data_IF_024987369392
#
_entry.id   IF_024987369392
#
_cell.length_a   1.000
_cell.length_b   1.000
_cell.length_c   1.000
_cell.angle_alpha   90.00
_cell.angle_beta   90.00
_cell.angle_gamma   90.00
#
_symmetry.space_group_name_H-M   'P 1'
#
loop_
_entity.id
_entity.type
_entity.pdbx_description
1 polymer ?
#
# COMPACT_ATOMS: atom_id res chain seq x y z
N UNK A 1 -35.53 1.05 -22.27
CA UNK A 1 -35.79 0.67 -20.83
C UNK A 1 -36.16 -0.95 -20.97
N UNK A 2 -35.87 -2.20 -20.47
CA UNK A 2 -36.26 -3.43 -20.72
C UNK A 2 -37.91 -3.36 -20.09
N UNK A 3 -38.89 -3.36 -21.32
CA UNK A 3 -40.45 -3.56 -20.68
C UNK A 3 -40.23 -5.48 -20.81
N UNK A 4 -41.10 -5.21 -19.64
CA UNK A 4 -40.97 -6.73 -18.74
C UNK A 4 -42.04 -7.61 -19.87
N UNK A 5 -41.07 -8.22 -20.32
CA UNK A 5 -41.97 -9.38 -20.92
C UNK A 5 -41.42 -9.15 -22.53
N UNK A 6 -40.39 -8.16 -22.92
CA UNK A 6 -39.44 -8.92 -24.12
C UNK A 6 -38.95 -10.17 -24.73
N UNK A 7 -39.11 -11.25 -25.38
CA UNK A 7 -38.24 -12.51 -25.62
C UNK A 7 -36.97 -11.73 -25.76
N UNK A 8 -35.62 -12.85 -25.40
CA UNK A 8 -34.06 -12.24 -25.14
C UNK A 8 -34.13 -12.35 -26.83
N UNK A 9 -34.79 -13.17 -27.73
CA UNK A 9 -33.97 -13.01 -29.09
C UNK A 9 -34.53 -11.61 -29.75
N UNK A 10 -36.32 -11.18 -29.29
CA UNK A 10 -36.39 -10.07 -29.79
C UNK A 10 -35.64 -8.49 -29.36
N UNK A 11 -35.25 -8.95 -28.33
CA UNK A 11 -33.80 -8.06 -27.46
C UNK A 11 -32.61 -7.88 -29.09
N UNK A 12 -32.14 -9.06 -28.87
CA UNK A 12 -30.73 -9.63 -29.90
C UNK A 12 -31.13 -9.44 -30.78
N UNK A 13 -32.77 -9.12 -31.55
CA UNK A 13 -32.84 -8.56 -33.49
C UNK A 13 -33.26 -6.99 -33.19
N UNK A 14 -33.35 -6.50 -31.89
CA UNK A 14 -33.34 -5.19 -32.55
C UNK A 14 -32.60 -4.51 -32.02
N UNK A 15 -31.35 -4.90 -31.35
CA UNK A 15 -29.90 -4.38 -30.66
C UNK A 15 -28.58 -4.71 -31.90
N UNK A 16 -29.26 -5.60 -32.50
CA UNK A 16 -28.00 -6.36 -33.64
C UNK A 16 -26.93 -7.05 -32.90
N UNK A 17 -27.17 -7.56 -31.65
CA UNK A 17 -26.17 -8.28 -30.62
C UNK A 17 -26.61 -9.68 -30.63
N UNK A 18 -25.56 -10.37 -30.68
CA UNK A 18 -25.62 -11.91 -29.97
C UNK A 18 -26.48 -12.35 -29.22
N UNK A 19 -27.21 -13.33 -29.22
CA UNK A 19 -27.80 -14.07 -28.67
C UNK A 19 -27.30 -14.43 -26.73
N UNK A 20 -26.55 -14.71 -27.02
CA UNK A 20 -25.67 -15.16 -25.88
C UNK A 20 -24.95 -13.60 -24.98
N UNK A 21 -24.75 -12.76 -25.67
CA UNK A 21 -24.69 -11.51 -24.78
C UNK A 21 -25.97 -10.59 -24.34
N UNK A 22 -26.88 -10.70 -25.23
CA UNK A 22 -28.11 -10.63 -24.28
C UNK A 22 -28.70 -11.10 -23.51
N UNK A 23 -28.84 -12.71 -23.45
CA UNK A 23 -28.58 -13.81 -22.19
C UNK A 23 -28.24 -13.24 -20.90
N UNK A 24 -26.63 -12.74 -21.16
CA UNK A 24 -25.36 -12.95 -20.46
C UNK A 24 -26.22 -11.56 -19.91
N UNK A 25 -26.36 -10.24 -20.50
CA UNK A 25 -26.69 -8.80 -19.64
C UNK A 25 -27.81 -8.96 -18.89
N UNK A 26 -29.11 -9.81 -19.90
CA UNK A 26 -30.08 -10.14 -19.05
C UNK A 26 -30.15 -10.54 -17.50
N UNK A 27 -29.20 -11.87 -17.54
CA UNK A 27 -28.80 -12.46 -16.07
C UNK A 27 -27.91 -11.64 -15.44
N UNK A 28 -27.10 -11.14 -15.67
CA UNK A 28 -26.09 -10.04 -15.45
C UNK A 28 -27.32 -8.93 -13.95
N UNK A 29 -28.08 -8.20 -15.40
CA UNK A 29 -29.16 -7.10 -14.83
C UNK A 29 -29.67 -7.70 -13.59
N UNK A 30 -30.59 -9.09 -13.76
CA UNK A 30 -31.49 -9.55 -12.81
C UNK A 30 -30.52 -9.97 -11.96
N UNK A 31 -29.41 -10.69 -11.25
CA UNK A 31 -29.20 -10.62 -10.62
C UNK A 31 -28.18 -9.61 -9.69
N UNK A 32 -27.98 -8.50 -10.36
CA UNK A 32 -27.37 -7.11 -9.69
C UNK A 32 -28.29 -5.79 -9.63
N UNK A 33 -29.71 -6.09 -9.98
CA UNK A 33 -30.49 -4.88 -9.95
C UNK A 33 -30.01 -3.81 -10.99
N UNK A 34 -28.83 -3.60 -11.70
CA UNK A 34 -27.48 -2.60 -12.31
C UNK A 34 -27.08 -2.97 -13.73
N UNK A 35 -27.20 -2.12 -14.76
CA UNK A 35 -26.80 -2.66 -15.59
C UNK A 35 -25.20 -2.88 -15.41
N UNK A 36 -24.93 -2.20 -14.64
CA UNK A 36 -23.24 -2.20 -14.19
C UNK A 36 -22.67 -3.70 -14.12
N UNK A 37 -21.63 -3.55 -14.24
CA UNK A 37 -20.55 -5.14 -14.51
C UNK A 37 -20.74 -5.61 -13.13
N UNK A 38 -20.23 -7.06 -13.00
CA UNK A 38 -20.02 -7.61 -11.87
C UNK A 38 -18.46 -7.22 -11.07
N UNK A 39 -18.95 -7.07 -9.86
CA UNK A 39 -17.63 -6.77 -9.06
C UNK A 39 -16.75 -7.89 -9.46
N UNK A 40 -15.46 -7.92 -10.31
CA UNK A 40 -14.53 -9.04 -9.99
C UNK A 40 -14.01 -9.15 -8.53
N UNK A 41 -13.46 -10.18 -8.42
CA UNK A 41 -13.09 -10.52 -6.98
C UNK A 41 -11.68 -10.25 -7.18
N UNK A 42 -10.68 -9.49 -7.92
CA UNK A 42 -9.57 -8.65 -7.95
C UNK A 42 -8.25 -9.76 -7.71
N UNK A 43 -7.39 -9.68 -8.50
CA UNK A 43 -5.85 -10.14 -8.19
C UNK A 43 -5.43 -10.14 -6.43
N UNK A 44 -6.04 -11.53 -6.61
CA UNK A 44 -5.09 -12.17 -5.36
C UNK A 44 -3.84 -11.80 -4.51
N UNK A 45 -3.29 -11.06 -3.93
CA UNK A 45 -1.99 -10.77 -3.99
C UNK A 45 -1.16 -11.66 -2.69
N UNK A 46 -0.51 -12.99 -4.01
CA UNK A 46 0.20 -14.08 -3.01
C UNK A 46 1.66 -13.77 -2.37
N UNK A 47 2.10 -12.94 -2.70
CA UNK A 47 3.56 -12.87 -2.25
C UNK A 47 3.80 -11.61 -0.90
N UNK A 48 2.72 -10.72 -1.13
CA UNK A 48 3.06 -9.77 0.16
C UNK A 48 2.18 -9.48 1.69
N UNK A 49 2.06 -11.29 1.77
CA UNK A 49 1.06 -11.53 3.02
C UNK A 49 1.49 -10.80 4.36
N UNK A 50 0.76 -10.44 5.66
CA UNK A 50 1.32 -9.65 6.40
C UNK A 50 2.09 -10.86 7.47
N UNK A 51 2.13 -11.94 7.24
CA UNK A 51 3.73 -12.85 7.92
C UNK A 51 4.68 -12.25 6.74
N UNK A 52 4.88 -12.15 5.37
CA UNK A 52 5.79 -12.50 4.68
C UNK A 52 6.37 -10.34 5.10
N UNK A 53 5.77 -9.82 5.41
CA UNK A 53 5.98 -8.54 5.28
C UNK A 53 6.70 -7.90 6.94
N UNK A 54 6.50 -8.62 8.00
CA UNK A 54 6.86 -9.47 9.61
C UNK A 54 8.34 -9.99 9.19
N UNK A 55 8.68 -10.89 8.62
CA UNK A 55 9.83 -11.56 8.17
C UNK A 55 11.21 -10.95 7.58
N UNK A 56 10.74 -10.07 6.93
CA UNK A 56 11.40 -9.25 5.99
C UNK A 56 11.49 -7.74 6.69
N UNK A 57 10.84 -7.47 7.19
CA UNK A 57 11.20 -6.15 8.42
C UNK A 57 12.28 -6.41 9.48
N UNK A 58 11.77 -7.94 9.87
CA UNK A 58 12.86 -8.19 11.05
C UNK A 58 14.19 -8.53 10.95
N UNK A 59 14.22 -9.02 9.11
CA UNK A 59 16.16 -9.24 8.81
C UNK A 59 16.35 -7.71 8.69
N UNK A 60 15.52 -6.82 8.14
CA UNK A 60 15.91 -5.52 8.18
C UNK A 60 16.72 -5.03 9.07
N UNK A 61 15.71 -4.69 10.42
CA UNK A 61 15.63 -4.98 11.44
C UNK A 61 17.25 -5.40 12.29
N UNK A 62 17.42 -6.51 12.27
CA UNK A 62 19.19 -7.49 12.49
C UNK A 62 20.34 -7.28 11.35
N UNK A 63 19.93 -5.86 10.59
CA UNK A 63 21.42 -5.25 9.77
C UNK A 63 21.25 -5.99 8.55
N UNK A 64 20.30 -6.35 8.36
CA UNK A 64 20.25 -7.03 6.69
C UNK A 64 20.21 -6.56 5.15
N UNK A 65 20.65 -6.04 5.14
CA UNK A 65 20.66 -4.58 3.56
C UNK A 65 20.42 -5.74 1.98
N UNK A 66 20.81 -6.99 1.97
CA UNK A 66 20.83 -7.39 0.87
C UNK A 66 19.52 -8.09 0.55
N UNK A 67 18.85 -6.85 -0.37
CA UNK A 67 17.30 -7.15 -1.11
C UNK A 67 17.46 -8.53 -1.86
N UNK A 68 18.45 -9.18 -2.81
CA UNK A 68 18.99 -10.26 -3.61
C UNK A 68 18.70 -11.31 -2.52
N UNK A 69 19.60 -11.44 -1.50
CA UNK A 69 19.68 -12.63 -0.33
C UNK A 69 18.24 -12.79 0.07
N UNK A 70 17.87 -11.78 0.36
CA UNK A 70 16.06 -11.90 1.37
C UNK A 70 15.44 -12.51 0.24
N UNK A 71 15.14 -12.19 -0.75
CA UNK A 71 14.43 -12.37 -1.83
C UNK A 71 14.23 -13.76 -2.05
N UNK A 72 15.97 -14.39 -2.96
CA UNK A 72 16.35 -16.29 -2.76
C UNK A 72 15.27 -16.79 -1.08
N UNK A 73 16.16 -16.26 -0.27
CA UNK A 73 15.87 -17.08 1.17
C UNK A 73 14.04 -17.20 1.10
N UNK A 74 13.21 -16.23 1.33
CA UNK A 74 12.02 -16.05 1.53
C UNK A 74 10.97 -16.40 0.08
N UNK A 75 11.81 -17.01 -0.98
CA UNK A 75 11.48 -17.35 -1.78
C UNK A 75 10.24 -16.24 -2.91
N UNK A 76 10.76 -15.26 -3.09
CA UNK A 76 9.66 -14.07 -3.09
C UNK A 76 10.60 -13.04 -4.39
N UNK A 77 10.10 -12.22 -4.98
CA UNK A 77 10.43 -11.49 -5.89
C UNK A 77 11.53 -10.49 -5.08
N UNK A 78 12.60 -9.64 -5.75
CA UNK A 78 13.60 -9.09 -5.47
C UNK A 78 12.98 -7.54 -5.27
N UNK A 79 11.72 -7.82 -6.61
CA UNK A 79 10.92 -6.57 -6.50
C UNK A 79 9.57 -6.48 -5.18
N UNK A 80 9.31 -7.69 -4.58
CA UNK A 80 8.43 -7.01 -3.28
C UNK A 80 9.55 -7.09 -2.08
N UNK A 81 10.49 -7.72 -1.95
CA UNK A 81 11.20 -7.30 -0.82
C UNK A 81 11.40 -6.06 -0.84
N UNK A 82 12.12 -5.21 -2.22
CA UNK A 82 12.32 -3.78 -2.28
C UNK A 82 11.10 -2.69 -1.88
N UNK A 83 9.79 -3.04 -2.25
CA UNK A 83 8.86 -2.59 -1.92
C UNK A 83 7.98 -2.65 -0.77
N UNK A 84 8.68 -3.69 -0.04
CA UNK A 84 8.61 -3.87 1.49
C UNK A 84 9.68 -3.03 2.92
N UNK A 85 11.03 -3.18 2.35
CA UNK A 85 11.95 -2.71 2.88
C UNK A 85 11.64 -0.90 2.55
N UNK A 86 11.36 -0.82 1.23
CA UNK A 86 11.49 0.75 0.73
C UNK A 86 10.15 1.25 0.80
N UNK A 87 8.84 1.09 2.03
CA UNK A 87 7.99 1.80 2.22
C UNK A 87 7.84 2.56 3.50
N UNK A 88 8.94 3.38 3.21
CA UNK A 88 8.66 4.71 4.25
C UNK A 88 7.61 5.26 4.75
N UNK A 89 6.72 5.39 3.50
CA UNK A 89 5.43 5.54 3.65
C UNK A 89 4.40 5.25 5.01
N UNK A 90 4.90 4.57 5.92
CA UNK A 90 4.42 3.76 6.80
C UNK A 90 4.89 3.63 7.75
N UNK A 91 6.12 3.95 8.17
CA UNK A 91 6.90 4.36 9.75
C UNK A 91 7.00 5.71 10.32
N UNK A 92 6.46 5.85 11.09
CA UNK A 92 6.46 7.39 11.44
C UNK A 92 8.61 7.85 11.38
N UNK A 93 9.43 7.16 12.04
CA UNK A 93 10.57 7.57 11.75
C UNK A 93 11.06 7.70 10.37
N UNK A 94 10.50 7.26 9.46
CA UNK A 94 11.30 7.49 8.16
C UNK A 94 10.41 8.61 7.54
N UNK A 95 9.32 8.55 7.96
CA UNK A 95 7.84 9.97 7.27
C UNK A 95 8.52 10.92 8.35
N UNK A 96 9.00 11.55 9.62
CA UNK A 96 8.52 12.41 9.91
C UNK A 96 9.65 12.78 11.39
N UNK A 97 10.55 11.26 11.75
CA UNK A 97 11.18 11.88 12.58
C UNK A 97 13.00 12.00 12.48
N UNK A 98 12.83 10.83 11.11
CA UNK A 98 14.12 11.45 10.36
C UNK A 98 14.43 12.83 9.94
N UNK A 99 13.54 13.30 9.39
CA UNK A 99 13.58 14.70 9.51
C UNK A 99 13.89 15.93 9.74
N UNK A 100 13.18 15.71 11.14
CA UNK A 100 13.59 16.42 12.31
C UNK A 100 15.03 16.44 12.64
N UNK A 101 15.36 15.42 13.05
CA UNK A 101 16.97 14.38 13.44
C UNK A 101 17.85 15.06 12.50
N UNK A 102 17.86 14.70 10.76
CA UNK A 102 18.68 15.19 10.03
C UNK A 102 18.70 16.65 9.66
N UNK A 103 17.65 17.59 9.99
CA UNK A 103 17.66 19.31 10.15
C UNK A 103 18.43 19.51 11.21
N UNK A 104 18.19 18.81 12.26
CA UNK A 104 18.97 19.09 13.56
C UNK A 104 20.40 18.80 13.52
N UNK A 105 21.10 18.04 12.68
CA UNK A 105 22.15 17.94 12.43
C UNK A 105 23.21 18.43 11.09
N UNK A 106 22.07 19.20 10.59
CA UNK A 106 22.60 19.56 9.18
C UNK A 106 23.33 20.80 8.94
N UNK A 107 24.15 21.04 8.30
CA UNK A 107 25.39 22.36 8.41
C UNK A 107 25.90 22.31 9.51
N UNK A 108 26.11 21.05 10.52
CA UNK A 108 27.24 20.83 11.64
C UNK A 108 28.06 19.80 11.28
N UNK A 109 29.24 20.66 12.06
CA UNK A 109 30.60 19.82 11.45
C UNK A 109 30.82 19.33 12.85
N UNK A 110 31.09 17.79 12.75
CA UNK A 110 31.58 16.47 14.33
C UNK A 110 32.67 16.37 14.41
N UNK A 111 33.19 16.48 15.20
CA UNK A 111 34.79 15.64 14.56
C UNK A 111 35.16 14.60 15.26
N UNK A 112 34.20 14.03 16.08
CA UNK A 112 33.83 12.54 16.79
C UNK A 112 32.46 11.84 16.52
N UNK A 113 32.58 10.59 17.25
CA UNK A 113 31.45 9.66 16.61
C UNK A 113 30.50 10.04 18.04
N UNK A 114 31.11 10.25 19.23
CA UNK A 114 30.05 10.76 20.45
C UNK A 114 29.77 12.39 20.82
N UNK A 115 30.45 13.09 19.67
CA UNK A 115 29.93 14.71 19.39
C UNK A 115 28.79 14.42 18.51
N UNK A 116 28.06 13.69 17.51
CA UNK A 116 27.49 13.52 16.63
C UNK A 116 26.26 12.64 17.23
N UNK A 117 26.43 11.34 18.30
CA UNK A 117 26.34 10.52 19.19
C UNK A 117 25.10 11.92 19.90
N UNK A 118 26.06 12.65 20.83
CA UNK A 118 25.26 13.03 21.80
C UNK A 118 24.10 14.47 20.77
N UNK A 119 24.73 14.96 19.89
CA UNK A 119 23.79 16.02 18.94
C UNK A 119 22.35 15.57 18.48
N UNK A 120 22.37 13.77 18.15
CA UNK A 120 21.29 13.49 17.76
C UNK A 120 20.63 13.11 19.16
N UNK A 121 20.82 13.16 20.01
CA UNK A 121 20.01 12.72 21.60
C UNK A 121 19.80 14.20 21.86
N UNK A 122 20.34 14.58 22.33
CA UNK A 122 19.60 16.21 22.26
C UNK A 122 18.63 16.44 20.99
N UNK A 123 18.63 16.64 20.39
CA UNK A 123 17.80 17.05 19.09
C UNK A 123 16.54 15.78 19.40
N UNK A 124 17.01 14.14 19.82
CA UNK A 124 15.74 13.45 20.38
C UNK A 124 14.87 13.83 21.04
N UNK A 125 15.77 14.15 22.84
CA UNK A 125 14.90 14.60 23.66
C UNK A 125 14.23 15.91 23.26
N UNK A 126 14.81 16.76 22.38
CA UNK A 126 13.99 17.57 22.21
C UNK A 126 12.72 17.69 21.44
N UNK A 127 12.22 16.51 20.52
CA UNK A 127 10.88 15.89 20.62
C UNK A 127 9.65 17.01 20.63
N UNK A 128 9.08 17.32 21.00
CA UNK A 128 7.41 17.63 21.18
C UNK A 128 6.64 16.02 21.40
N UNK A 129 6.55 16.22 22.13
CA UNK A 129 4.77 14.71 22.19
C UNK A 129 4.00 15.12 21.37
N UNK A 130 3.55 16.11 20.84
CA UNK A 130 2.84 16.82 20.05
C UNK A 130 3.34 15.97 18.74
N UNK A 131 4.48 16.18 18.31
CA UNK A 131 5.00 15.60 16.62
C UNK A 131 4.92 14.36 17.06
N UNK A 132 5.41 13.56 18.17
CA UNK A 132 5.14 11.82 18.10
C UNK A 132 3.49 11.22 17.65
N UNK A 133 2.58 12.25 18.94
CA UNK A 133 1.48 11.77 18.68
C UNK A 133 0.81 12.23 17.36
N UNK A 134 1.13 12.91 16.72
CA UNK A 134 0.79 13.93 15.25
C UNK A 134 1.23 12.79 13.85
N UNK A 135 2.16 12.25 14.37
CA UNK A 135 3.09 11.47 13.65
C UNK A 135 2.05 10.28 14.04
N UNK A 136 1.77 9.34 14.65
CA UNK A 136 1.07 8.27 14.96
C UNK A 136 -0.14 8.48 14.49
N UNK A 137 -1.02 9.65 14.34
CA UNK A 137 -2.12 9.98 13.87
C UNK A 137 -2.28 9.83 12.35
N UNK A 138 -0.87 10.66 11.32
CA UNK A 138 -0.76 10.26 9.96
C UNK A 138 -0.55 8.91 9.73
N UNK A 139 0.21 8.16 11.00
CA UNK A 139 0.39 6.64 10.22
C UNK A 139 -1.36 6.09 10.08
N UNK A 140 -2.46 6.29 10.58
CA UNK A 140 -3.51 5.95 10.43
C UNK A 140 -4.06 6.42 9.45
N UNK A 141 -4.16 7.65 8.87
CA UNK A 141 -4.59 8.22 7.15
C UNK A 141 -3.39 7.68 6.43
N UNK A 142 -1.88 7.17 6.60
CA UNK A 142 -0.86 6.80 5.71
C UNK A 142 -1.75 5.32 5.38
N UNK A 143 -1.78 5.01 6.68
CA UNK A 143 -2.61 3.35 6.50
C UNK A 143 -3.85 3.11 5.31
N UNK A 144 -4.76 4.29 5.36
CA UNK A 144 -6.06 4.23 4.68
C UNK A 144 -5.54 4.20 3.51
N UNK A 145 -4.52 5.26 3.07
CA UNK A 145 -4.65 5.37 2.18
C UNK A 145 -3.85 4.00 1.69
N UNK A 146 -2.54 4.01 1.93
CA UNK A 146 -2.01 2.34 1.49
C UNK A 146 -3.15 1.37 1.21
N UNK A 147 -4.05 1.72 2.18
CA UNK A 147 -5.72 0.18 1.50
C UNK A 147 -6.06 0.67 0.66
N UNK A 148 -6.32 2.05 -0.02
CA UNK A 148 -7.14 2.41 -1.25
C UNK A 148 -6.07 2.35 -2.03
N UNK A 149 -5.17 2.50 -2.05
CA UNK A 149 -3.87 2.14 -3.41
C UNK A 149 -3.93 0.68 -3.38
N UNK A 150 -4.97 -0.29 -2.46
CA UNK A 150 -4.32 -1.72 -2.60
C UNK A 150 -2.93 -1.99 -2.51
N UNK A 151 -2.32 -1.11 -1.31
CA UNK A 151 -1.19 -1.40 -1.45
C UNK A 151 -0.38 -1.18 -2.34
N UNK A 152 -0.54 -0.43 -3.27
CA UNK A 152 0.38 0.66 -4.26
C UNK A 152 0.59 1.89 -3.77
N UNK A 153 1.18 2.73 -4.25
CA UNK A 153 2.23 3.84 -3.73
C UNK A 153 0.85 5.21 -4.01
N UNK A 154 0.91 6.20 -2.85
CA UNK A 154 -0.04 7.04 -2.25
C UNK A 154 0.15 8.25 -2.16
N UNK A 155 -0.49 9.31 -2.20
CA UNK A 155 -0.33 10.54 -1.83
C UNK A 155 -0.91 10.96 -0.59
N UNK A 156 -0.87 11.83 0.04
CA UNK A 156 -1.47 12.26 1.70
C UNK A 156 -1.09 13.52 1.99
#
# INVERSE_FOLDING_TARGET
MFKRGKKVMEISRELGLPHSTVSKAIKRFNELGTSADRKGRGRKKTARTPQMIRTIKRKVQRGEDNKRKMAREEGISERTVRRIVNSPDLNPLDYAIWGILEAAIYGRKFRTIEELKAALQEAWERIDLNVLASSVDNWRKRLRACVQANGGYFII
#
